data_IF_471759931900
#
_entry.id   IF_471759931900
#
_cell.length_a   1.000
_cell.length_b   1.000
_cell.length_c   1.000
_cell.angle_alpha   90.00
_cell.angle_beta   90.00
_cell.angle_gamma   90.00
#
_symmetry.space_group_name_H-M   'P 1'
#
loop_
_entity.id
_entity.type
_entity.pdbx_description
1 polymer ?
#
# COMPACT_ATOMS: atom_id res chain seq x y z
N UNK A 1 11.06 -26.29 -10.38
CA UNK A 1 10.83 -24.94 -10.82
C UNK A 1 10.43 -23.99 -9.01
N UNK A 2 10.85 -23.16 -8.62
CA UNK A 2 10.43 -22.39 -7.62
C UNK A 2 8.98 -22.19 -7.95
N UNK A 3 7.84 -22.44 -6.78
CA UNK A 3 6.38 -22.40 -6.99
C UNK A 3 6.72 -20.39 -6.91
N UNK A 4 6.23 -19.58 -7.69
CA UNK A 4 6.09 -18.20 -7.72
C UNK A 4 4.89 -18.32 -6.28
N UNK A 5 5.13 -16.89 -5.64
CA UNK A 5 4.62 -16.96 -4.62
C UNK A 5 2.97 -15.98 -4.56
N UNK A 6 2.27 -16.07 -4.26
CA UNK A 6 0.85 -14.83 -4.62
C UNK A 6 0.97 -13.95 -3.79
N UNK A 7 0.48 -12.55 -4.41
CA UNK A 7 0.15 -11.69 -2.95
C UNK A 7 -0.96 -10.84 -3.08
N UNK A 8 -1.15 -10.62 -1.58
CA UNK A 8 -2.03 -9.78 -1.51
C UNK A 8 -1.64 -8.71 -0.60
N UNK A 9 -2.21 -7.46 -1.24
CA UNK A 9 -1.72 -6.10 -0.92
C UNK A 9 -3.42 -5.54 -0.75
N UNK A 10 -3.53 -4.96 1.07
CA UNK A 10 -4.13 -4.87 1.63
C UNK A 10 -4.05 -2.86 2.10
N UNK A 11 -4.59 -1.90 1.46
CA UNK A 11 -4.31 -0.78 1.85
C UNK A 11 -5.74 -0.02 2.31
N UNK A 12 -5.63 0.34 3.19
CA UNK A 12 -6.77 1.02 3.75
C UNK A 12 -6.55 2.68 4.04
N UNK A 13 -7.95 3.38 4.12
CA UNK A 13 -7.79 4.79 3.57
C UNK A 13 -8.19 5.17 4.96
N UNK A 14 -7.18 6.67 4.88
CA UNK A 14 -7.16 6.97 5.85
C UNK A 14 -6.62 6.57 7.38
N UNK A 15 -6.30 5.81 7.78
CA UNK A 15 -5.99 4.91 8.56
C UNK A 15 -5.02 5.02 9.45
N UNK A 16 -4.79 5.42 10.74
CA UNK A 16 -3.81 6.01 11.65
C UNK A 16 -3.67 4.68 12.29
N UNK A 17 -2.26 4.24 12.36
CA UNK A 17 -1.29 3.14 12.96
C UNK A 17 -1.58 3.06 14.40
N UNK A 18 -1.78 3.86 15.18
CA UNK A 18 -2.10 3.66 16.60
C UNK A 18 -3.60 3.18 16.80
N UNK A 19 -4.15 3.32 15.82
CA UNK A 19 -5.71 2.44 15.79
C UNK A 19 -5.92 1.46 15.50
N UNK A 20 -4.98 0.19 15.49
CA UNK A 20 -4.33 -0.82 15.42
C UNK A 20 -4.34 -1.80 17.12
N UNK A 21 -4.90 -2.87 17.63
CA UNK A 21 -4.31 -3.52 18.93
C UNK A 21 -2.80 -4.25 18.95
N UNK A 22 -1.89 -4.12 17.72
CA UNK A 22 -0.81 -4.62 17.13
C UNK A 22 0.12 -3.34 17.51
N UNK A 23 -0.62 -2.33 17.57
CA UNK A 23 -0.05 -0.95 18.16
C UNK A 23 -0.41 -0.29 19.38
N UNK A 24 -0.89 -1.30 20.15
CA UNK A 24 -0.85 -0.66 21.51
C UNK A 24 -2.50 0.16 21.74
N UNK A 25 -3.24 -0.06 21.01
CA UNK A 25 -4.43 0.97 20.79
C UNK A 25 -5.05 0.39 22.32
N UNK A 26 -5.81 1.35 23.38
CA UNK A 26 -6.55 1.00 24.41
C UNK A 26 -7.37 0.47 24.49
N UNK A 27 -8.94 0.10 23.27
CA UNK A 27 -9.57 0.39 23.61
C UNK A 27 -9.98 -0.74 22.29
N UNK A 28 -9.69 -0.48 21.43
CA UNK A 28 -9.52 -1.18 19.42
C UNK A 28 -9.02 -2.67 20.03
N UNK A 29 -9.85 -3.51 18.97
CA UNK A 29 -9.32 -5.08 18.90
C UNK A 29 -9.60 -5.08 17.66
N UNK A 30 -8.08 -5.92 16.87
CA UNK A 30 -8.22 -5.93 15.80
C UNK A 30 -6.61 -7.32 15.38
N UNK A 31 -7.89 -8.52 16.12
CA UNK A 31 -7.37 -9.94 16.05
C UNK A 31 -7.03 -10.55 14.97
N UNK A 32 -7.58 -10.07 13.72
CA UNK A 32 -6.79 -10.52 12.55
C UNK A 32 -6.00 -10.23 12.21
N UNK A 33 -5.76 -8.21 12.19
CA UNK A 33 -4.50 -8.17 11.86
C UNK A 33 -3.65 -8.01 12.97
N UNK A 34 -3.85 -8.11 13.94
CA UNK A 34 -2.77 -8.20 15.16
C UNK A 34 -1.99 -9.64 15.04
N UNK A 35 -2.67 -10.60 14.64
CA UNK A 35 -2.49 -12.04 14.03
C UNK A 35 -1.41 -11.61 12.83
N UNK A 36 -1.50 -11.26 11.96
CA UNK A 36 -0.51 -10.99 10.86
C UNK A 36 0.79 -10.01 11.57
N UNK A 37 0.44 -8.98 12.05
CA UNK A 37 1.95 -8.72 12.54
C UNK A 37 2.41 -9.58 13.28
N UNK A 38 2.23 -10.41 14.13
CA UNK A 38 2.18 -11.77 15.06
C UNK A 38 3.40 -12.32 14.23
N UNK A 39 2.71 -12.73 12.95
CA UNK A 39 3.27 -13.77 12.15
C UNK A 39 4.85 -13.73 11.35
N UNK A 40 4.03 -11.54 10.90
CA UNK A 40 5.02 -11.25 10.23
C UNK A 40 5.60 -10.24 10.72
N UNK A 41 6.25 -8.81 9.70
CA UNK A 41 7.43 -8.15 10.25
C UNK A 41 6.21 -7.21 9.87
N UNK A 42 6.38 -6.31 11.11
CA UNK A 42 5.43 -4.52 12.00
C UNK A 42 6.66 -4.05 12.10
N UNK A 43 6.65 -2.51 10.95
CA UNK A 43 7.29 -1.31 11.00
C UNK A 43 6.54 -0.32 11.83
N UNK A 44 7.64 -0.06 12.95
CA UNK A 44 7.13 1.05 13.90
C UNK A 44 7.64 2.01 13.38
N UNK A 45 7.73 2.26 12.30
CA UNK A 45 8.62 3.79 11.55
C UNK A 45 8.25 3.62 10.42
N UNK A 46 7.39 3.71 9.48
CA UNK A 46 6.77 3.69 7.97
C UNK A 46 6.30 4.84 7.87
N UNK A 47 7.04 5.51 6.69
CA UNK A 47 6.70 6.81 6.68
C UNK A 47 5.59 7.06 5.55
N UNK A 48 4.79 7.83 5.09
CA UNK A 48 4.43 8.02 3.80
C UNK A 48 4.88 8.64 3.05
N UNK A 49 5.13 8.90 1.93
CA UNK A 49 6.05 10.67 1.17
C UNK A 49 5.00 11.51 1.22
N UNK A 50 3.98 11.37 1.31
CA UNK A 50 2.92 12.68 1.68
C UNK A 50 1.58 12.06 1.86
N UNK A 51 1.00 13.21 3.03
CA UNK A 51 -0.29 12.33 3.52
C UNK A 51 -1.91 12.68 2.66
N UNK A 52 -1.38 12.90 1.56
CA UNK A 52 -2.32 13.23 0.53
C UNK A 52 -3.06 12.17 0.12
N UNK A 53 -4.01 11.85 -0.21
CA UNK A 53 -4.66 10.50 -0.44
C UNK A 53 -3.64 9.67 -2.26
N UNK A 54 -4.31 10.47 -3.08
CA UNK A 54 -3.66 10.30 -4.17
C UNK A 54 -2.71 10.08 -4.71
N UNK A 55 -1.47 11.64 -4.43
CA UNK A 55 -0.41 11.78 -4.62
C UNK A 55 0.86 10.70 -3.46
N UNK A 56 -0.09 9.67 -2.10
CA UNK A 56 0.78 9.25 -1.99
C UNK A 56 0.35 7.37 -2.13
N UNK A 57 -0.50 7.35 -2.89
CA UNK A 57 -0.82 6.10 -3.80
C UNK A 57 -0.01 6.02 -4.79
N UNK A 58 0.27 7.34 -5.84
CA UNK A 58 0.64 7.26 -7.03
C UNK A 58 2.03 6.79 -6.80
N UNK A 59 2.83 7.83 -5.57
CA UNK A 59 3.85 7.01 -5.11
C UNK A 59 4.10 5.66 -5.00
N UNK A 60 2.84 4.91 -4.26
CA UNK A 60 3.22 3.77 -3.49
C UNK A 60 3.31 3.02 -5.46
N UNK A 61 2.54 2.92 -6.05
CA UNK A 61 2.35 2.63 -7.85
C UNK A 61 3.77 2.48 -7.96
N UNK A 62 4.25 3.81 -7.86
CA UNK A 62 5.32 3.93 -8.98
C UNK A 62 6.43 3.85 -8.39
N UNK A 63 6.75 3.54 -6.87
CA UNK A 63 8.06 4.18 -6.23
C UNK A 63 8.27 5.34 -6.32
N UNK A 64 7.78 6.31 -6.76
CA UNK A 64 8.58 7.78 -7.03
C UNK A 64 8.05 8.68 -6.37
N UNK A 65 8.71 9.29 -5.86
CA UNK A 65 8.13 10.81 -5.14
C UNK A 65 7.49 11.71 -5.71
N UNK A 66 6.02 12.44 -5.18
CA UNK A 66 5.37 13.66 -5.91
C UNK A 66 5.97 14.38 -6.77
N UNK A 67 7.19 14.93 -6.65
CA UNK A 67 7.96 15.60 -7.43
C UNK A 67 8.60 15.12 -8.60
N UNK A 68 8.27 13.55 -8.54
CA UNK A 68 9.14 13.32 -10.07
C UNK A 68 7.36 12.62 -10.87
N UNK A 69 6.73 11.86 -9.99
CA UNK A 69 5.57 11.37 -10.94
C UNK A 69 4.15 12.53 -11.04
N UNK A 70 4.66 13.64 -10.58
CA UNK A 70 3.66 14.71 -10.64
C UNK A 70 2.08 15.32 -10.02
N UNK A 71 1.84 13.79 -9.72
CA UNK A 71 0.46 13.78 -8.59
C UNK A 71 1.14 14.95 -7.55
N UNK A 72 0.29 15.99 -7.69
CA UNK A 72 0.64 16.40 -6.32
C UNK A 72 -0.61 16.77 -5.47
N UNK A 73 -2.00 17.15 -6.01
CA UNK A 73 -2.94 16.92 -5.21
C UNK A 73 -4.23 16.11 -5.47
N UNK A 74 -4.72 15.54 -5.04
CA UNK A 74 -6.36 14.65 -5.11
C UNK A 74 -6.88 15.69 -6.38
N UNK A 75 -7.59 14.55 -7.25
CA UNK A 75 -7.92 15.15 -8.55
C UNK A 75 -6.96 14.98 -9.71
N UNK A 76 -5.22 15.23 -9.23
CA UNK A 76 -4.93 15.03 -10.23
C UNK A 76 -4.46 13.16 -11.01
N UNK A 77 -4.71 13.61 -11.90
CA UNK A 77 -4.17 11.97 -12.80
C UNK A 77 -2.35 11.75 -12.81
N UNK A 78 -2.31 10.66 -12.44
CA UNK A 78 -1.09 9.61 -13.04
C UNK A 78 -1.04 9.97 -14.22
N UNK A 79 0.35 10.22 -14.89
CA UNK A 79 0.26 9.85 -16.33
C UNK A 79 -0.11 8.41 -16.71
N UNK A 80 -0.73 8.21 -17.98
CA UNK A 80 -0.48 7.05 -18.32
C UNK A 80 0.82 5.95 -19.06
N UNK A 81 1.39 6.73 -19.11
CA UNK A 81 2.90 6.72 -19.96
C UNK A 81 3.49 6.04 -17.78
N UNK A 82 3.02 6.27 -17.22
CA UNK A 82 3.82 5.90 -15.62
C UNK A 82 3.69 4.43 -15.52
N UNK A 83 5.23 3.77 -15.38
CA UNK A 83 5.66 2.36 -15.29
C UNK A 83 4.92 2.77 -13.33
N UNK A 84 4.50 1.20 -13.34
CA UNK A 84 3.94 1.25 -11.83
C UNK A 84 4.51 -0.21 -11.95
N UNK A 85 4.17 -0.81 -10.33
CA UNK A 85 4.47 -2.03 -9.84
C UNK A 85 3.83 -3.24 -10.42
N UNK A 86 2.26 -2.69 -10.57
CA UNK A 86 1.38 -3.82 -11.11
C UNK A 86 1.67 -3.64 -12.53
N UNK A 87 2.57 -3.25 -13.53
CA UNK A 87 2.64 -3.10 -14.67
C UNK A 87 3.71 -4.59 -15.28
N UNK A 88 4.65 -4.20 -13.51
CA UNK A 88 5.97 -4.98 -13.36
C UNK A 88 5.71 -6.94 -13.00
N UNK A 89 4.49 -6.63 -12.57
CA UNK A 89 4.22 -7.97 -11.97
C UNK A 89 3.27 -8.88 -13.57
N UNK A 90 2.58 -7.92 -13.56
CA UNK A 90 2.19 -7.82 -15.20
C UNK A 90 3.00 -8.73 -16.28
N UNK A 91 3.97 -7.87 -16.21
CA UNK A 91 4.54 -8.51 -17.34
C UNK A 91 5.64 -9.82 -16.97
N UNK A 92 5.57 -10.00 -15.69
CA UNK A 92 5.86 -11.64 -14.87
C UNK A 92 4.97 -12.44 -15.04
N UNK A 93 4.01 -12.15 -15.82
CA UNK A 93 3.03 -13.36 -15.95
C UNK A 93 1.70 -13.44 -14.72
N UNK A 94 1.71 -12.58 -13.51
CA UNK A 94 0.86 -12.30 -12.45
C UNK A 94 -0.88 -12.29 -13.20
N UNK A 95 -1.95 -12.74 -12.77
CA UNK A 95 -2.86 -12.02 -12.88
C UNK A 95 -3.25 -11.12 -11.90
N UNK A 96 -3.65 -10.10 -12.15
CA UNK A 96 -3.72 -9.09 -11.16
C UNK A 96 -5.57 -8.54 -11.30
N UNK A 97 -6.28 -8.63 -10.11
CA UNK A 97 -7.06 -8.05 -9.77
C UNK A 97 -7.24 -6.79 -8.80
N UNK A 98 -8.19 -6.12 -8.77
CA UNK A 98 -8.67 -5.16 -7.64
C UNK A 98 -10.07 -5.22 -7.41
N UNK A 99 -9.90 -5.60 -6.27
CA UNK A 99 -11.21 -5.43 -5.36
C UNK A 99 -11.11 -4.36 -4.00
N UNK A 100 -12.51 -3.61 -4.54
CA UNK A 100 -13.09 -2.83 -3.41
C UNK A 100 -14.24 -3.53 -2.33
N UNK A 101 -13.49 -3.84 -1.17
CA UNK A 101 -14.92 -4.27 0.00
C UNK A 101 -15.50 -2.73 0.82
#
# INVERSE_FOLDING_TARGET
MAKRPNFLFFITDQHRADYLGCYGHPVLRTPNIDTIAARGTRFTRFYVATPVCMPNRATLMTGRMPSLHGVRSNGSPLSLDSNTFVDALRAAGYALSLIHI
#
